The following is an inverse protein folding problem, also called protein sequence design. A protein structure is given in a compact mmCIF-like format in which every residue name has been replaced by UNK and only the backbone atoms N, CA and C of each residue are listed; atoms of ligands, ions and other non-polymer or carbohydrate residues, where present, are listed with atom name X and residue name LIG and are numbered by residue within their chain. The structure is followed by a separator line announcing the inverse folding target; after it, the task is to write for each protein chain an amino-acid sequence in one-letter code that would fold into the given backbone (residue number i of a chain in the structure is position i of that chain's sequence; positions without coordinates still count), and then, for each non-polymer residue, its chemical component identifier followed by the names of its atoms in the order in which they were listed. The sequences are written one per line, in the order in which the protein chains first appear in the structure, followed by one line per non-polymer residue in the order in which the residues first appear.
data_IF_934948361892
#
_entry.id   IF_934948361892
#
_cell.length_a   1.000
_cell.length_b   1.000
_cell.length_c   1.000
_cell.angle_alpha   90.00
_cell.angle_beta   90.00
_cell.angle_gamma   90.00
#
_symmetry.space_group_name_H-M   'P 1'
#
loop_
_entity.id
_entity.type
_entity.pdbx_description
1 polymer ?
#
# COMPACT_ATOMS: atom_id res chain seq x y z
N UNK A 1 20.99 -10.29 -0.80
CA UNK A 1 19.61 -10.14 0.25
C UNK A 1 19.09 -11.26 1.07
N UNK A 2 19.42 -12.62 0.07
CA UNK A 2 19.64 -14.20 0.51
C UNK A 2 20.11 -14.37 1.75
N UNK A 3 21.20 -13.97 1.52
CA UNK A 3 21.95 -14.38 3.17
C UNK A 3 22.03 -14.03 3.95
N UNK A 4 21.15 -12.69 3.94
CA UNK A 4 19.95 -12.20 5.48
C UNK A 4 19.19 -12.57 5.73
N UNK A 5 18.73 -13.45 4.66
CA UNK A 5 17.54 -14.36 5.39
C UNK A 5 17.36 -15.79 6.00
N UNK A 6 18.80 -16.11 5.22
CA UNK A 6 19.56 -18.16 5.46
C UNK A 6 20.22 -17.21 7.16
N UNK A 7 20.07 -16.30 7.93
CA UNK A 7 20.95 -16.30 8.83
C UNK A 7 19.53 -16.84 9.82
N UNK A 8 18.79 -16.82 9.96
CA UNK A 8 17.49 -16.93 10.48
C UNK A 8 17.25 -18.52 10.19
N UNK A 9 17.24 -19.43 11.87
CA UNK A 9 17.01 -20.95 11.13
C UNK A 9 15.27 -21.10 11.25
N UNK A 10 14.50 -20.97 10.88
CA UNK A 10 13.40 -20.74 10.61
C UNK A 10 13.11 -20.54 9.29
N UNK A 11 14.09 -19.92 8.49
CA UNK A 11 14.05 -19.42 7.14
C UNK A 11 13.93 -20.35 5.98
N UNK A 12 12.82 -20.44 5.43
CA UNK A 12 12.57 -21.36 4.05
C UNK A 12 12.40 -20.30 3.24
N UNK A 13 13.63 -21.13 2.42
CA UNK A 13 14.06 -20.45 1.36
C UNK A 13 13.10 -20.58 -0.31
N UNK A 14 12.22 -21.94 -0.47
CA UNK A 14 11.41 -22.03 -0.89
C UNK A 14 10.21 -21.25 -1.20
N UNK A 15 9.91 -20.88 -0.05
CA UNK A 15 8.85 -19.40 -0.10
C UNK A 15 9.14 -18.00 -0.46
N UNK A 16 10.27 -17.56 -0.81
CA UNK A 16 10.68 -16.82 -1.10
C UNK A 16 11.48 -16.66 -2.40
N UNK A 17 10.44 -15.87 -3.37
CA UNK A 17 10.58 -16.01 -4.88
C UNK A 17 10.91 -14.84 -4.97
N UNK A 18 12.23 -14.41 -5.71
CA UNK A 18 12.29 -12.56 -6.48
C UNK A 18 12.53 -13.26 -8.11
N UNK A 19 11.48 -12.23 -8.34
CA UNK A 19 10.90 -11.91 -9.95
C UNK A 19 12.12 -11.48 -10.90
N UNK A 20 12.32 -11.80 -11.96
CA UNK A 20 13.04 -11.26 -13.06
C UNK A 20 12.22 -9.88 -13.60
N UNK A 21 13.13 -8.92 -13.88
CA UNK A 21 12.10 -7.56 -14.02
C UNK A 21 10.74 -7.31 -15.05
N UNK A 22 9.78 -7.10 -14.49
CA UNK A 22 8.72 -6.90 -14.63
C UNK A 22 8.18 -5.97 -15.96
N UNK A 23 7.74 -6.41 -16.79
CA UNK A 23 7.04 -4.81 -18.21
C UNK A 23 5.98 -4.82 -16.52
N UNK A 24 5.02 -3.68 -17.43
CA UNK A 24 4.01 -2.69 -16.37
C UNK A 24 2.92 -3.45 -16.37
N UNK A 25 2.74 -4.23 -17.01
CA UNK A 25 1.10 -5.05 -17.14
C UNK A 25 1.27 -6.32 -16.28
N UNK A 26 2.56 -6.83 -16.20
CA UNK A 26 2.39 -7.67 -15.38
C UNK A 26 3.38 -7.15 -13.84
N UNK A 27 3.84 -6.49 -13.90
CA UNK A 27 3.83 -5.75 -12.88
C UNK A 27 2.10 -5.75 -12.02
N UNK A 28 1.50 -4.65 -12.58
CA UNK A 28 0.20 -3.95 -12.27
C UNK A 28 -0.39 -5.80 -11.75
N UNK A 29 -0.65 -6.83 -12.33
CA UNK A 29 -0.99 -7.64 -12.14
C UNK A 29 -0.61 -8.33 -10.94
N UNK A 30 0.62 -8.28 -10.61
CA UNK A 30 0.99 -9.29 -9.99
C UNK A 30 0.73 -8.26 -8.53
N UNK A 31 0.45 -6.89 -7.97
CA UNK A 31 -0.23 -6.06 -7.70
C UNK A 31 -1.56 -6.27 -7.10
N UNK A 32 -2.45 -6.44 -8.13
CA UNK A 32 -3.59 -7.13 -8.21
C UNK A 32 -3.60 -8.51 -7.68
N UNK A 33 -3.10 -9.37 -7.91
CA UNK A 33 -3.33 -10.76 -7.11
C UNK A 33 -2.55 -11.15 -5.80
N UNK A 34 -1.52 -10.46 -5.65
CA UNK A 34 -1.23 -10.22 -4.13
C UNK A 34 -2.25 -10.15 -3.17
N UNK A 35 -2.24 -11.17 -2.06
CA UNK A 35 -2.96 -10.51 -0.77
C UNK A 35 -2.59 -9.71 -0.54
N UNK A 36 -1.56 -9.31 0.00
CA UNK A 36 -0.94 -8.29 0.78
C UNK A 36 0.31 -7.69 0.36
N UNK A 37 -0.02 -6.23 0.40
CA UNK A 37 1.79 -5.40 0.21
C UNK A 37 2.05 -5.29 1.35
N UNK A 38 3.76 -4.87 1.59
CA UNK A 38 4.27 -4.65 2.75
C UNK A 38 5.01 -3.58 2.24
N UNK A 39 4.61 -2.08 2.78
CA UNK A 39 5.09 -0.91 2.67
C UNK A 39 7.36 -0.82 3.48
N UNK A 40 7.56 -0.50 2.52
CA UNK A 40 9.04 -0.32 2.69
C UNK A 40 9.55 0.70 3.93
N UNK A 41 9.82 -0.11 5.19
CA UNK A 41 9.39 0.82 6.69
C UNK A 41 10.22 2.38 6.48
N UNK A 42 11.60 2.27 5.53
CA UNK A 42 12.52 3.62 5.60
C UNK A 42 12.35 4.30 4.72
N UNK A 43 11.72 3.49 3.22
CA UNK A 43 11.18 4.70 2.26
C UNK A 43 10.13 4.24 1.82
N UNK A 44 8.63 4.72 2.06
CA UNK A 44 7.54 3.95 1.73
C UNK A 44 7.11 4.10 0.03
N UNK A 45 6.69 2.57 -0.10
CA UNK A 45 5.72 2.79 -1.40
C UNK A 45 5.36 4.00 -1.99
N UNK A 46 5.20 4.78 -2.76
CA UNK A 46 4.38 5.65 -3.63
C UNK A 46 3.59 5.42 -4.98
N UNK A 47 4.28 5.39 -5.95
CA UNK A 47 3.42 4.69 -7.14
C UNK A 47 2.79 3.67 -7.06
N UNK A 48 3.14 2.30 -6.54
CA UNK A 48 3.40 0.83 -6.24
C UNK A 48 2.23 1.15 -5.09
N UNK A 49 1.47 1.90 -4.27
CA UNK A 49 0.66 1.92 -3.63
C UNK A 49 -0.43 2.58 -4.46
N UNK A 50 -0.51 3.45 -5.22
CA UNK A 50 -1.44 3.88 -5.77
C UNK A 50 -2.05 2.91 -7.12
N UNK A 51 -0.73 2.20 -7.74
CA UNK A 51 -1.15 0.92 -8.35
C UNK A 51 -2.21 -0.09 -8.08
N UNK A 52 -1.73 -0.32 -6.58
CA UNK A 52 -2.29 -1.79 -6.07
C UNK A 52 -3.52 -1.25 -5.88
N UNK A 53 -3.78 0.11 -5.36
CA UNK A 53 -5.38 0.33 -5.29
C UNK A 53 -6.42 0.81 -6.76
N UNK A 54 -5.30 0.14 -7.25
CA UNK A 54 -6.40 0.13 -9.09
C UNK A 54 -7.55 -1.52 -8.47
N UNK A 55 -6.73 -1.94 -7.65
CA UNK A 55 -7.42 -3.71 -7.88
C UNK A 55 -8.03 -3.73 -5.87
N UNK A 56 -7.46 -2.76 -4.99
CA UNK A 56 -7.70 -2.70 -3.51
C UNK A 56 -6.35 -3.67 -2.51
N UNK A 57 -5.69 -3.94 -3.16
CA UNK A 57 -4.85 -4.29 -2.52
C UNK A 57 -4.21 -3.75 -1.63
N UNK A 58 -4.76 -4.37 -0.03
CA UNK A 58 -3.78 -3.53 1.34
C UNK A 58 -2.47 -3.31 1.10
N UNK A 59 -1.92 -2.32 1.32
CA UNK A 59 -0.81 -2.36 2.06
C UNK A 59 -0.58 -1.64 3.66
N UNK A 60 0.12 -2.91 3.96
CA UNK A 60 0.52 -2.44 5.83
C UNK A 60 1.21 -1.83 5.87
N UNK A 61 1.79 -0.79 6.00
CA UNK A 61 2.42 0.26 6.71
C UNK A 61 2.84 0.61 7.98
N UNK A 62 3.95 1.23 8.06
CA UNK A 62 4.32 1.25 9.42
C UNK A 62 5.13 2.73 9.51
N UNK A 63 4.52 3.82 9.81
CA UNK A 63 4.98 5.54 9.20
C UNK A 63 5.88 5.95 10.20
N UNK A 64 6.83 6.12 10.34
CA UNK A 64 7.78 6.88 10.61
C UNK A 64 7.80 8.45 11.34
N UNK A 65 8.32 9.03 11.78
CA UNK A 65 8.34 10.57 11.69
C UNK A 65 8.94 11.38 10.25
N UNK A 66 9.65 10.54 9.48
CA UNK A 66 9.83 11.44 7.84
C UNK A 66 8.86 11.10 7.10
N UNK A 67 8.33 12.02 6.12
CA UNK A 67 7.32 12.12 4.92
C UNK A 67 7.47 11.14 4.49
N UNK A 68 8.63 10.85 3.80
CA UNK A 68 9.06 9.51 3.05
C UNK A 68 8.47 8.08 3.03
N UNK A 69 8.09 8.24 4.73
CA UNK A 69 7.21 6.57 5.35
C UNK A 69 5.79 6.99 5.65
N UNK A 70 5.47 8.10 4.97
CA UNK A 70 4.30 8.77 6.12
C UNK A 70 3.29 8.79 4.18
N UNK A 71 3.69 8.53 3.10
CA UNK A 71 2.95 8.13 1.43
C UNK A 71 1.49 7.78 1.88
N UNK A 72 1.23 6.18 2.38
CA UNK A 72 0.59 5.20 2.00
C UNK A 72 -0.30 5.68 3.20
N UNK A 73 0.18 5.72 4.66
CA UNK A 73 -0.87 6.33 6.03
C UNK A 73 -1.78 7.72 5.39
N UNK A 74 -0.93 8.85 4.77
CA UNK A 74 -1.78 9.76 4.31
C UNK A 74 -2.80 9.29 3.45
N UNK A 75 -2.10 8.55 2.38
CA UNK A 75 -3.35 7.83 1.25
C UNK A 75 -4.65 7.56 1.64
N UNK A 76 -4.16 6.22 3.02
CA UNK A 76 -5.33 6.18 3.66
C UNK A 76 -5.93 6.72 4.44
N UNK A 77 -5.39 7.81 5.22
CA UNK A 77 -6.71 8.92 5.60
C UNK A 77 -7.26 9.69 4.55
N UNK A 78 -6.55 10.20 3.51
CA UNK A 78 -7.20 10.70 2.56
C UNK A 78 -8.61 9.88 2.10
N UNK A 79 -8.50 8.24 1.85
CA UNK A 79 -9.41 7.08 1.14
C UNK A 79 -10.23 7.19 2.44
N UNK A 80 -10.25 7.88 3.46
CA UNK A 80 -11.84 7.49 5.11
C UNK A 80 -12.10 5.95 4.84
N UNK A 81 -10.88 5.73 4.93
CA UNK A 81 -11.00 3.83 5.28
C UNK A 81 -11.59 3.52 6.99
N UNK A 82 -12.33 2.53 6.84
CA UNK A 82 -12.74 2.84 8.71
C UNK A 82 -11.39 2.05 9.36
N UNK A 83 -10.80 1.18 9.02
CA UNK A 83 -9.75 0.50 9.56
C UNK A 83 -8.56 -0.01 8.66
N UNK A 84 -7.51 1.41 8.64
CA UNK A 84 -6.59 1.27 7.17
C UNK A 84 -5.56 0.41 8.22
N UNK A 85 -4.63 -0.37 7.59
CA UNK A 85 -3.89 -1.46 7.79
C UNK A 85 -2.08 -0.28 8.42
N UNK A 86 -2.53 0.75 9.02
CA UNK A 86 -1.36 1.54 9.65
C UNK A 86 -0.95 1.02 11.01
N UNK A 87 -0.26 0.74 11.20
CA UNK A 87 0.87 0.01 12.48
C UNK A 87 1.92 0.87 13.16
N UNK A 88 2.29 0.89 14.39
CA UNK A 88 2.48 1.33 15.59
C UNK A 88 4.30 0.80 15.71
N UNK A 89 3.96 -0.57 15.38
CA UNK A 89 5.50 -1.35 15.87
C UNK A 89 6.00 -2.46 15.05
N UNK A 90 7.00 -3.27 14.77
CA UNK A 90 6.70 -4.01 13.79
C UNK A 90 6.34 -5.42 14.27
N UNK A 91 6.02 -5.94 15.09
CA UNK A 91 5.88 -6.96 15.51
C UNK A 91 3.54 -6.94 15.03
N UNK A 92 3.35 -5.90 14.94
CA UNK A 92 2.28 -4.90 14.39
C UNK A 92 1.98 -5.36 13.09
N UNK A 93 3.15 -5.05 12.93
CA UNK A 93 3.61 -4.75 11.33
C UNK A 93 3.29 -6.74 10.54
N UNK A 94 3.78 -7.44 11.05
CA UNK A 94 4.15 -8.60 10.80
C UNK A 94 3.07 -9.46 10.71
N UNK A 95 2.11 -9.20 11.91
CA UNK A 95 0.77 -9.61 12.49
C UNK A 95 -0.11 -9.09 11.44
N UNK A 96 -0.32 -8.23 10.92
CA UNK A 96 -1.55 -6.86 10.25
C UNK A 96 -1.01 -7.87 9.04
N UNK A 97 -0.37 -7.81 8.48
CA UNK A 97 0.16 -8.60 6.87
C UNK A 97 -0.19 -10.38 7.25
N UNK A 98 -0.16 -11.00 8.59
CA UNK A 98 -0.60 -12.37 8.10
C UNK A 98 -2.00 -12.67 7.91
N UNK A 99 -2.51 -11.62 9.09
CA UNK A 99 -3.98 -11.71 9.21
C UNK A 99 -4.80 -11.30 7.89
N UNK A 100 -4.35 -9.92 6.97
CA UNK A 100 -4.84 -9.70 5.48
C UNK A 100 -4.69 -11.20 5.02
N UNK A 101 -3.70 -11.81 4.92
CA UNK A 101 -3.19 -12.67 3.90
C UNK A 101 -4.10 -14.05 3.92
N UNK A 102 -4.31 -14.01 5.22
CA UNK A 102 -5.09 -15.10 6.12
C UNK A 102 -7.02 -14.65 5.91
N UNK A 103 -7.70 -13.58 5.77
CA UNK A 103 -8.42 -13.41 5.21
C UNK A 103 -9.63 -13.83 4.30
N UNK A 104 -10.82 -14.56 5.08
CA UNK A 104 -11.81 -15.66 4.09
C UNK A 104 -11.93 -14.42 3.03
N UNK A 105 -12.82 -13.21 3.30
CA UNK A 105 -13.12 -11.85 2.54
C UNK A 105 -12.85 -11.36 1.97
N UNK A 106 -11.24 -11.82 1.91
CA UNK A 106 -10.02 -10.95 1.37
C UNK A 106 -10.52 -10.01 0.01
N UNK A 107 -11.67 -10.69 -1.09
CA UNK A 107 -11.95 -10.23 -2.13
C UNK A 107 -13.35 -8.88 -1.76
N UNK A 108 -13.97 -9.23 -1.19
CA UNK A 108 -14.96 -8.30 -0.47
C UNK A 108 -13.95 -6.90 -0.30
N UNK A 109 -13.37 -7.48 0.83
CA UNK A 109 -12.44 -5.95 1.30
C UNK A 109 -11.48 -5.26 0.14
N UNK A 110 -11.03 -6.07 -0.80
CA UNK A 110 -10.17 -5.37 -1.93
C UNK A 110 -11.37 -4.30 -3.06
N UNK A 111 -12.58 -5.06 -2.89
CA UNK A 111 -13.49 -4.48 -3.63
C UNK A 111 -14.07 -2.61 -2.90
N UNK A 112 -14.21 -3.34 -1.06
CA UNK A 112 -14.16 -2.01 -0.53
C UNK A 112 -12.89 -0.55 -0.87
N UNK A 113 -11.53 -1.51 -0.67
CA UNK A 113 -10.64 -0.55 -0.77
C UNK A 113 -10.54 0.03 -2.04
N UNK A 114 -10.63 -0.60 -3.00
CA UNK A 114 -11.18 0.00 -4.78
C UNK A 114 -11.79 0.85 -5.04
N UNK A 115 -13.05 0.97 -4.08
CA UNK A 115 -14.25 1.89 -4.69
C UNK A 115 -13.70 3.04 -3.44
N UNK A 116 -12.96 2.59 -2.53
CA UNK A 116 -12.73 3.87 -1.49
C UNK A 116 -11.26 4.99 -2.01
N UNK A 117 -10.43 4.06 -2.93
CA UNK A 117 -9.62 5.00 -3.85
C UNK A 117 -10.04 5.61 -4.73
N UNK A 118 -11.25 4.89 -5.43
CA UNK A 118 -11.54 5.46 -6.86
C UNK A 118 -12.26 6.87 -6.56
N UNK A 119 -13.32 6.85 -5.29
CA UNK A 119 -13.86 8.08 -4.91
C UNK A 119 -13.24 8.95 -4.46
N UNK A 120 -12.28 8.90 -3.50
CA UNK A 120 -11.20 9.91 -2.76
C UNK A 120 -9.58 9.77 -3.77
N UNK A 121 -9.09 9.38 -3.72
CA UNK A 121 -7.80 9.20 -3.79
C UNK A 121 -7.42 9.72 -5.45
N UNK A 122 -7.98 8.76 -6.47
CA UNK A 122 -8.14 9.03 -7.80
C UNK A 122 -8.71 10.03 -8.19
N UNK A 123 -9.96 11.18 -7.37
CA UNK A 123 -10.60 11.94 -7.90
C UNK A 123 -10.16 13.52 -8.03
N UNK A 124 -9.19 13.77 -8.79
CA UNK A 124 -8.64 14.67 -9.26
C UNK A 124 -9.06 16.27 -9.68
N UNK A 125 -10.64 16.47 -9.50
CA UNK A 125 -11.81 17.62 -9.69
C UNK A 125 -11.19 18.56 -8.50
N UNK A 126 -11.67 17.87 -7.44
CA UNK A 126 -11.47 18.77 -5.92
C UNK A 126 -9.93 19.58 -6.30
N UNK A 127 -9.21 18.76 -6.21
CA UNK A 127 -7.53 19.07 -6.38
C UNK A 127 -7.58 20.79 -7.62
N UNK A 128 -7.96 20.68 -8.87
CA UNK A 128 -8.03 21.54 -9.46
C UNK A 128 -9.00 22.46 -9.31
N UNK A 129 -10.10 22.48 -8.61
CA UNK A 129 -10.95 23.66 -7.85
C UNK A 129 -9.97 24.37 -6.90
N UNK A 130 -9.53 23.47 -6.25
CA UNK A 130 -9.12 24.03 -4.56
C UNK A 130 -7.45 24.81 -5.14
N UNK A 131 -6.81 24.55 -6.02
CA UNK A 131 -5.49 24.88 -6.82
C UNK A 131 -5.74 26.31 -7.30
N UNK A 132 -7.33 26.35 -8.25
CA UNK A 132 -7.54 27.27 -8.94
C UNK A 132 -8.11 28.91 -7.61
N UNK A 133 -9.43 27.95 -6.78
CA UNK A 133 -9.15 29.15 -5.77
C UNK A 133 -7.63 29.67 -5.14
N UNK A 134 -6.69 29.11 -4.80
CA UNK A 134 -5.43 29.03 -4.46
C UNK A 134 -4.99 30.82 -5.94
N UNK A 135 -4.93 30.06 -6.40
CA UNK A 135 -4.09 31.53 -7.70
C UNK A 135 -5.17 32.72 -7.89
N UNK A 136 -6.29 32.12 -7.67
CA UNK A 136 -7.40 33.59 -7.81
C UNK A 136 -7.20 34.56 -6.19
N UNK A 137 -6.58 34.23 -5.09
CA UNK A 137 -6.39 34.61 -4.11
C UNK A 137 -5.07 35.30 -4.03
N UNK A 138 -4.19 34.54 -4.96
CA UNK A 138 -2.66 35.60 -5.40
C UNK A 138 -2.70 36.74 -6.10
N UNK A 139 -3.45 36.47 -7.19
CA UNK A 139 -3.61 37.41 -8.32
C UNK A 139 -4.89 38.17 -8.36
#
# INVERSE_FOLDING_TARGET
MLERFKKNKNFDSERVIFLDPLNLNQFINHLGTSSVLLDPIYFGSGNSFHESMFYGTQTVTFPSKYIKSRIVSAAYIQMEVKKPPIVKNKDDYVNKAIEIANDENILDEKKYYQQAANEKLFNTKDVGEKFNSILKKLF
#
